data_IF_849412555778
#
_entry.id   IF_849412555778
#
_cell.length_a   1.000
_cell.length_b   1.000
_cell.length_c   1.000
_cell.angle_alpha   90.00
_cell.angle_beta   90.00
_cell.angle_gamma   90.00
#
_symmetry.space_group_name_H-M   'P 1'
#
loop_
_entity.id
_entity.type
_entity.pdbx_description
1 polymer ?
#
# COMPACT_ATOMS: atom_id res chain seq x y z
N UNK A 1 9.81 49.77 54.27
CA UNK A 1 9.84 49.22 52.96
C UNK A 1 9.91 48.36 52.92
N UNK A 2 8.77 47.75 52.10
CA UNK A 2 8.43 46.18 51.59
C UNK A 2 9.30 44.90 50.84
N UNK A 3 9.52 44.19 51.17
CA UNK A 3 10.33 43.15 50.41
C UNK A 3 9.86 42.48 48.80
N UNK A 4 10.45 42.02 47.67
CA UNK A 4 9.82 40.71 47.42
C UNK A 4 11.18 39.65 47.02
N UNK A 5 11.32 38.81 47.44
CA UNK A 5 11.75 37.42 47.06
C UNK A 5 11.89 37.40 45.63
N UNK A 6 12.73 36.44 44.69
CA UNK A 6 12.32 35.32 43.93
C UNK A 6 13.52 34.56 44.02
N UNK A 7 13.37 33.25 44.02
CA UNK A 7 14.27 32.53 44.58
C UNK A 7 13.31 31.20 43.73
N UNK A 8 14.01 30.76 42.82
CA UNK A 8 14.28 29.40 42.20
C UNK A 8 13.03 29.01 41.14
N UNK A 9 13.50 28.20 40.06
CA UNK A 9 13.41 27.17 39.55
C UNK A 9 13.67 26.68 38.45
N UNK A 10 15.04 26.04 38.01
CA UNK A 10 15.59 25.31 36.71
C UNK A 10 14.85 24.20 37.33
N UNK A 11 14.18 23.17 36.94
CA UNK A 11 13.94 21.83 37.30
C UNK A 11 13.11 21.48 35.76
N UNK A 12 13.50 21.10 35.25
CA UNK A 12 13.30 19.70 34.22
C UNK A 12 12.73 18.83 34.96
N UNK A 13 10.90 18.89 34.97
CA UNK A 13 9.94 18.05 35.45
C UNK A 13 9.56 16.85 34.39
N UNK A 14 10.52 15.76 34.48
CA UNK A 14 9.66 14.66 34.34
C UNK A 14 8.01 14.36 35.31
N UNK A 15 7.51 14.90 34.13
CA UNK A 15 5.80 14.59 34.94
C UNK A 15 5.60 12.72 34.84
N UNK A 16 5.50 12.19 35.32
CA UNK A 16 4.87 10.81 35.86
C UNK A 16 3.73 11.53 36.42
N UNK A 17 2.54 11.79 35.34
CA UNK A 17 1.02 12.26 35.94
C UNK A 17 0.32 11.78 35.34
N UNK A 18 0.01 10.00 36.07
CA UNK A 18 -0.89 9.37 36.07
C UNK A 18 -2.10 10.47 36.34
N UNK A 19 -3.03 10.72 35.85
CA UNK A 19 -4.40 11.63 36.28
C UNK A 19 -5.46 11.59 35.05
N UNK A 20 -6.21 10.46 34.55
CA UNK A 20 -7.44 10.44 33.67
C UNK A 20 -7.22 12.20 32.98
N UNK A 21 -6.22 11.88 31.74
CA UNK A 21 -6.60 12.53 30.06
C UNK A 21 -8.19 12.15 29.86
N UNK A 22 -9.37 12.82 29.87
CA UNK A 22 -10.60 12.63 29.85
C UNK A 22 -10.65 11.79 28.21
N UNK A 23 -10.46 10.46 28.26
CA UNK A 23 -10.92 10.08 27.01
C UNK A 23 -11.60 10.40 25.70
N UNK A 24 -11.62 11.67 25.02
CA UNK A 24 -12.46 11.96 23.93
C UNK A 24 -13.16 11.06 23.16
N UNK A 25 -14.03 11.16 22.98
CA UNK A 25 -14.73 10.00 22.14
C UNK A 25 -14.90 11.03 20.82
N UNK A 26 -14.40 10.09 19.45
CA UNK A 26 -14.27 10.43 18.13
C UNK A 26 -15.88 9.70 17.40
N UNK A 27 -15.88 10.95 16.43
CA UNK A 27 -16.84 10.23 14.96
C UNK A 27 -16.44 9.69 14.49
N UNK A 28 -16.75 8.14 13.79
CA UNK A 28 -16.58 7.49 13.08
C UNK A 28 -16.68 7.88 11.55
N UNK A 29 -16.21 8.45 10.70
CA UNK A 29 -16.53 8.71 9.31
C UNK A 29 -15.79 8.81 8.27
N UNK A 30 -15.91 8.65 6.50
CA UNK A 30 -15.26 9.07 5.89
C UNK A 30 -14.17 10.06 5.38
N UNK A 31 -14.66 11.69 5.67
CA UNK A 31 -14.20 12.75 5.89
C UNK A 31 -15.00 13.51 6.78
N UNK A 32 -13.92 14.93 6.63
CA UNK A 32 -14.58 15.94 7.94
C UNK A 32 -16.18 16.22 7.77
N UNK A 33 -16.76 16.27 6.54
CA UNK A 33 -18.50 16.46 6.28
C UNK A 33 -19.29 15.14 7.32
N UNK A 34 -18.93 14.50 7.43
CA UNK A 34 -19.62 13.21 7.61
C UNK A 34 -19.06 13.01 9.05
N UNK A 35 -18.12 13.45 9.44
CA UNK A 35 -17.59 13.46 11.07
C UNK A 35 -18.50 14.12 12.28
N UNK A 36 -18.96 15.77 11.31
CA UNK A 36 -19.65 16.61 12.23
C UNK A 36 -20.99 15.91 11.99
N UNK A 37 -21.36 15.56 11.33
CA UNK A 37 -23.14 14.73 11.68
C UNK A 37 -23.03 14.05 13.08
N UNK A 38 -24.30 14.85 13.60
CA UNK A 38 -24.34 14.09 15.20
C UNK A 38 -24.73 12.72 15.25
N UNK A 39 -25.18 12.27 13.93
CA UNK A 39 -25.37 10.87 13.90
C UNK A 39 -24.20 9.89 13.24
N UNK A 40 -22.82 10.18 13.50
CA UNK A 40 -22.06 9.52 13.29
C UNK A 40 -22.07 8.37 14.14
N UNK A 41 -21.32 7.48 13.92
CA UNK A 41 -20.88 6.59 14.54
C UNK A 41 -19.80 6.96 15.86
N UNK A 42 -19.45 6.89 16.89
CA UNK A 42 -18.53 7.34 17.83
C UNK A 42 -17.93 6.32 18.56
N UNK A 43 -16.33 6.25 18.72
CA UNK A 43 -15.84 5.47 19.05
C UNK A 43 -14.92 5.93 19.94
N UNK A 44 -14.12 5.17 21.60
CA UNK A 44 -13.61 5.83 22.03
C UNK A 44 -11.73 5.60 21.81
N UNK A 45 -11.79 3.84 20.92
CA UNK A 45 -10.59 3.75 20.97
C UNK A 45 -9.99 3.42 19.65
N UNK A 46 -8.98 3.23 18.79
CA UNK A 46 -8.93 2.50 17.88
C UNK A 46 -9.56 0.69 17.50
N UNK A 47 -9.82 0.57 18.91
CA UNK A 47 -10.16 -1.08 18.47
C UNK A 47 -11.48 -0.68 18.25
N UNK A 48 -12.09 -0.18 19.24
CA UNK A 48 -13.55 0.08 19.21
C UNK A 48 -14.13 0.70 17.75
N UNK A 49 -13.02 1.80 17.29
CA UNK A 49 -13.55 1.81 15.90
C UNK A 49 -13.45 1.23 14.78
N UNK A 50 -12.33 0.37 14.73
CA UNK A 50 -12.11 -1.16 13.77
C UNK A 50 -12.97 -1.41 13.74
N UNK A 51 -13.86 -2.26 14.82
CA UNK A 51 -15.05 -3.37 15.19
C UNK A 51 -16.25 -2.30 14.52
N UNK A 52 -16.56 -1.20 15.21
CA UNK A 52 -17.55 -0.79 14.27
C UNK A 52 -17.31 -0.20 12.53
N UNK A 53 -16.13 -0.07 11.89
CA UNK A 53 -15.92 0.48 10.67
C UNK A 53 -15.45 -1.69 9.79
N UNK A 54 -15.26 -2.26 10.77
CA UNK A 54 -15.72 -3.90 9.81
C UNK A 54 -14.04 -3.61 9.65
N UNK A 55 -13.14 -3.18 9.88
CA UNK A 55 -11.64 -2.74 8.74
C UNK A 55 -11.03 -1.84 9.31
N UNK A 56 -9.52 -1.99 9.47
CA UNK A 56 -8.69 -0.69 9.92
C UNK A 56 -9.02 0.51 9.41
N UNK A 57 -9.07 1.08 10.94
CA UNK A 57 -9.26 3.14 10.55
C UNK A 57 -7.79 3.46 11.25
N UNK A 58 -7.90 4.68 11.26
CA UNK A 58 -6.42 5.65 11.33
C UNK A 58 -7.37 7.17 12.24
N UNK A 59 -6.48 7.69 12.65
CA UNK A 59 -6.93 8.99 13.93
C UNK A 59 -6.76 10.35 12.66
N UNK A 60 -7.79 10.71 11.64
CA UNK A 60 -7.49 11.44 11.23
C UNK A 60 -7.94 12.91 11.54
N UNK A 61 -7.20 14.25 11.09
CA UNK A 61 -7.27 15.43 11.81
C UNK A 61 -7.19 16.67 10.65
N UNK A 62 -8.52 16.72 10.47
CA UNK A 62 -8.72 17.70 9.38
C UNK A 62 -9.55 19.19 9.59
N UNK A 63 -8.61 19.90 8.54
CA UNK A 63 -9.07 21.27 9.05
C UNK A 63 -10.47 21.65 8.49
N UNK A 64 -11.27 22.83 9.35
CA UNK A 64 -12.62 22.88 8.79
C UNK A 64 -11.94 24.30 7.53
N UNK A 65 -13.05 25.14 6.71
CA UNK A 65 -12.50 25.87 5.51
C UNK A 65 -12.68 27.10 6.25
N UNK A 66 -13.32 27.80 7.51
CA UNK A 66 -13.29 28.76 7.88
C UNK A 66 -12.20 29.04 8.84
N UNK A 67 -11.59 31.01 8.26
CA UNK A 67 -10.71 31.36 9.17
C UNK A 67 -11.51 32.25 9.83
N UNK A 68 -10.85 32.33 11.07
CA UNK A 68 -11.30 33.37 12.06
C UNK A 68 -10.00 34.42 12.53
N UNK A 69 -10.83 35.47 12.69
CA UNK A 69 -10.08 36.65 13.25
C UNK A 69 -9.92 36.73 14.37
N UNK A 70 -10.28 36.06 15.14
CA UNK A 70 -10.20 36.03 17.26
C UNK A 70 -10.46 34.57 17.36
N UNK A 71 -10.30 34.14 18.44
CA UNK A 71 -10.40 32.69 18.88
C UNK A 71 -11.74 32.85 19.17
N UNK A 72 -12.52 33.71 19.70
CA UNK A 72 -14.12 34.05 20.08
C UNK A 72 -14.96 34.04 19.57
N UNK A 73 -14.59 34.21 17.70
CA UNK A 73 -15.40 34.17 16.30
C UNK A 73 -15.13 32.86 16.52
N UNK A 74 -14.47 32.45 16.76
CA UNK A 74 -13.73 30.46 16.30
C UNK A 74 -14.96 29.23 17.28
N UNK A 75 -14.66 30.07 18.54
CA UNK A 75 -15.64 29.38 19.98
C UNK A 75 -17.20 29.79 19.32
N UNK A 76 -17.78 30.74 18.83
CA UNK A 76 -19.11 31.00 18.48
C UNK A 76 -19.89 30.19 17.68
N UNK A 77 -18.65 29.81 16.14
CA UNK A 77 -18.99 29.69 15.37
C UNK A 77 -19.00 27.87 15.47
N UNK A 78 -18.36 26.84 16.71
CA UNK A 78 -17.46 25.93 16.64
C UNK A 78 -18.24 25.93 18.62
N UNK A 79 -19.76 25.51 19.11
CA UNK A 79 -20.14 25.82 20.40
C UNK A 79 -19.27 24.31 21.27
N UNK A 80 -18.90 23.43 20.75
CA UNK A 80 -17.80 22.50 21.53
C UNK A 80 -16.14 22.61 21.27
N UNK A 81 -15.46 23.97 21.11
CA UNK A 81 -14.25 24.08 20.61
C UNK A 81 -13.22 23.72 21.57
N UNK A 82 -13.64 23.60 22.91
CA UNK A 82 -12.91 23.50 23.70
C UNK A 82 -13.24 22.25 25.07
N UNK A 83 -14.88 21.63 24.70
CA UNK A 83 -15.21 20.98 25.28
C UNK A 83 -15.46 19.07 25.13
N UNK A 84 -15.09 18.98 24.21
CA UNK A 84 -14.95 17.46 23.62
C UNK A 84 -13.84 16.87 23.26
N UNK A 85 -13.05 17.90 23.25
CA UNK A 85 -11.30 17.05 22.13
C UNK A 85 -11.52 16.83 20.60
N UNK A 86 -12.31 17.03 20.45
CA UNK A 86 -12.51 17.08 18.80
C UNK A 86 -12.14 18.15 18.06
N UNK A 87 -12.16 18.88 18.47
CA UNK A 87 -11.69 20.24 17.78
C UNK A 87 -10.50 21.08 18.63
N UNK A 88 -9.47 21.51 17.67
CA UNK A 88 -8.08 21.93 18.10
C UNK A 88 -8.27 23.38 16.97
N UNK A 89 -8.05 24.54 18.27
CA UNK A 89 -7.68 26.31 17.71
C UNK A 89 -6.02 25.95 17.13
N UNK A 90 -6.05 26.03 16.08
CA UNK A 90 -4.35 26.45 15.75
C UNK A 90 -4.65 27.89 15.01
N UNK A 91 -3.10 28.37 15.25
CA UNK A 91 -3.08 29.56 14.63
C UNK A 91 -1.74 29.22 13.68
N UNK A 92 -2.20 29.57 11.96
CA UNK A 92 -1.47 29.63 10.96
C UNK A 92 -1.08 31.33 10.19
N UNK A 93 -2.20 31.29 9.27
CA UNK A 93 -2.48 32.38 8.83
C UNK A 93 -3.36 33.02 9.12
N UNK A 94 -4.21 32.84 10.11
CA UNK A 94 -5.30 32.87 10.74
C UNK A 94 -5.91 32.29 11.89
N UNK A 95 -6.77 32.02 12.81
CA UNK A 95 -6.99 31.20 13.62
C UNK A 95 -7.97 30.38 12.93
N UNK A 96 -8.07 28.78 12.70
CA UNK A 96 -8.63 28.06 12.41
C UNK A 96 -8.56 26.61 12.97
N UNK A 97 -9.38 26.18 12.58
CA UNK A 97 -10.21 24.90 13.89
C UNK A 97 -9.53 23.68 13.00
N UNK A 98 -9.29 22.52 13.62
CA UNK A 98 -8.95 21.43 13.32
C UNK A 98 -9.92 20.57 14.13
N UNK A 99 -10.16 19.31 12.94
CA UNK A 99 -11.39 18.80 14.28
C UNK A 99 -10.94 16.96 14.06
N UNK A 100 -10.70 16.73 14.82
CA UNK A 100 -9.92 15.31 15.62
C UNK A 100 -11.21 13.82 14.76
N UNK A 101 -10.90 12.81 14.13
CA UNK A 101 -12.01 12.05 14.35
C UNK A 101 -11.35 10.41 13.64
N UNK A 102 -12.24 9.33 13.28
CA UNK A 102 -11.66 7.92 13.10
C UNK A 102 -12.33 8.14 11.96
N UNK A 103 -11.17 7.97 11.24
CA UNK A 103 -11.25 7.80 9.30
C UNK A 103 -11.02 6.39 8.95
N UNK A 104 -12.42 5.66 8.60
CA UNK A 104 -12.23 3.97 8.11
C UNK A 104 -10.79 4.38 6.88
N UNK A 105 -9.91 2.98 7.08
CA UNK A 105 -8.88 2.91 6.14
C UNK A 105 -9.02 2.94 4.58
N UNK A 106 -8.85 3.57 3.82
CA UNK A 106 -8.91 3.50 2.45
C UNK A 106 -9.12 1.96 2.06
N UNK A 107 -9.77 0.95 0.70
CA UNK A 107 -9.93 -0.66 0.65
C UNK A 107 -8.59 -0.93 -0.04
N UNK A 108 -7.68 -1.63 0.85
CA UNK A 108 -6.34 -2.06 0.13
C UNK A 108 -6.28 -3.13 -1.12
N UNK A 109 -5.52 -2.76 -1.71
CA UNK A 109 -5.16 -3.84 -2.75
C UNK A 109 -5.25 -5.35 -2.58
N UNK A 110 -5.71 -6.52 -3.31
CA UNK A 110 -6.10 -7.71 -3.18
C UNK A 110 -5.03 -8.17 -4.30
N UNK A 111 -4.22 -9.05 -3.71
CA UNK A 111 -2.90 -9.79 -4.97
C UNK A 111 -1.93 -10.66 -3.88
N UNK A 112 -1.46 -11.59 -4.69
CA UNK A 112 -0.43 -12.41 -3.93
C UNK A 112 0.75 -12.00 -3.44
N UNK A 113 1.23 -10.85 -4.00
CA UNK A 113 2.40 -10.36 -3.79
C UNK A 113 2.32 -9.13 -4.07
N UNK A 114 3.07 -8.35 -2.98
CA UNK A 114 3.98 -6.74 -2.88
C UNK A 114 3.37 -6.28 -4.51
N UNK A 115 4.46 -6.68 -5.53
CA UNK A 115 5.00 -6.30 -6.59
C UNK A 115 3.05 -6.93 -7.44
N UNK A 116 2.37 -7.76 -7.53
CA UNK A 116 0.98 -7.58 -8.02
C UNK A 116 0.07 -6.89 -7.78
N UNK A 117 0.01 -6.01 -6.13
CA UNK A 117 -0.35 -5.08 -5.70
C UNK A 117 -0.23 -3.85 -6.25
N UNK A 118 0.84 -3.49 -6.74
CA UNK A 118 0.60 -2.00 -7.70
C UNK A 118 1.07 -2.64 -9.31
N UNK A 119 1.17 -3.51 -9.85
CA UNK A 119 0.95 -4.06 -11.05
C UNK A 119 -0.17 -4.47 -11.81
N UNK A 120 -0.68 -5.64 -11.09
CA UNK A 120 -1.80 -6.56 -11.47
C UNK A 120 -2.56 -7.25 -10.00
N UNK A 121 -3.23 -5.91 -9.53
CA UNK A 121 -4.18 -6.29 -8.55
C UNK A 121 -5.71 -6.86 -8.78
N UNK A 122 -6.50 -7.87 -8.09
CA UNK A 122 -7.53 -8.52 -8.37
C UNK A 122 -8.55 -7.68 -8.15
N UNK A 123 -8.34 -6.40 -7.22
CA UNK A 123 -9.44 -5.46 -6.44
C UNK A 123 -8.85 -4.60 -5.67
N UNK A 124 -9.91 -4.45 -5.14
CA UNK A 124 -9.76 -3.58 -3.59
C UNK A 124 -10.66 -4.00 -2.39
N UNK A 125 -10.38 -4.34 -0.86
CA UNK A 125 -11.04 -4.93 0.01
C UNK A 125 -10.45 -3.53 1.15
N UNK A 126 -11.95 -3.57 2.17
CA UNK A 126 -11.25 -3.12 3.42
C UNK A 126 -11.04 -4.04 4.63
N UNK A 127 -12.08 -5.07 4.09
CA UNK A 127 -12.62 -5.84 5.13
C UNK A 127 -11.52 -7.91 4.64
N UNK A 128 -11.54 -8.47 5.75
CA UNK A 128 -10.77 -9.90 5.03
C UNK A 128 -12.00 -10.52 4.28
N UNK A 129 -13.29 -10.11 4.77
CA UNK A 129 -13.92 -11.16 4.45
C UNK A 129 -14.12 -10.38 2.85
N UNK A 130 -14.12 -9.06 2.43
CA UNK A 130 -14.23 -8.76 1.10
C UNK A 130 -13.03 -8.73 -0.11
N UNK A 131 -11.91 -9.30 1.08
CA UNK A 131 -10.40 -9.82 0.43
C UNK A 131 -10.86 -11.26 0.07
N UNK A 132 -11.64 -11.82 0.95
CA UNK A 132 -11.81 -13.65 0.83
C UNK A 132 -12.38 -14.01 -0.60
N UNK A 133 -13.99 -12.84 -0.66
CA UNK A 133 -14.64 -12.81 -1.96
C UNK A 133 -13.82 -13.13 -3.32
N UNK A 134 -13.07 -11.78 -2.74
CA UNK A 134 -12.00 -11.98 -4.53
C UNK A 134 -11.04 -12.77 -4.27
N UNK A 135 -10.49 -13.63 -3.37
CA UNK A 135 -9.56 -14.81 -2.80
C UNK A 135 -10.07 -16.03 -3.41
N UNK A 136 -11.42 -16.48 -2.89
CA UNK A 136 -12.03 -17.50 -2.28
C UNK A 136 -11.34 -18.23 -1.56
N UNK A 137 -10.25 -17.52 -0.62
CA UNK A 137 -9.26 -17.86 0.37
C UNK A 137 -9.05 -17.49 1.36
N UNK A 138 -9.11 -17.47 3.04
CA UNK A 138 -9.32 -16.48 4.08
C UNK A 138 -7.99 -15.36 3.48
N UNK A 139 -8.24 -14.39 3.54
CA UNK A 139 -7.30 -13.32 3.60
C UNK A 139 -6.21 -13.09 4.80
N UNK A 140 -4.98 -12.81 4.53
CA UNK A 140 -4.69 -11.60 6.05
C UNK A 140 -4.19 -10.06 5.07
N UNK A 141 -4.03 -9.12 6.16
CA UNK A 141 -3.63 -7.99 5.77
C UNK A 141 -2.06 -7.85 5.60
N UNK A 142 -1.48 -8.12 4.50
CA UNK A 142 0.38 -8.21 4.57
C UNK A 142 0.81 -6.35 4.42
N UNK A 143 2.33 -6.48 4.92
CA UNK A 143 2.57 -5.31 4.87
C UNK A 143 4.38 -5.87 4.16
N UNK A 144 4.54 -5.33 2.86
CA UNK A 144 5.45 -5.97 2.37
C UNK A 144 6.74 -4.78 1.25
N UNK A 145 7.96 -4.87 1.44
CA UNK A 145 8.71 -3.63 1.16
C UNK A 145 9.11 -4.30 0.11
N UNK A 146 9.22 -3.18 -1.30
CA UNK A 146 9.26 -3.62 -2.84
C UNK A 146 10.49 -3.79 -2.92
N UNK A 147 11.19 -4.50 -3.96
CA UNK A 147 12.59 -4.25 -4.17
C UNK A 147 13.38 -3.11 -4.85
N UNK A 148 12.18 -2.59 -5.47
CA UNK A 148 13.06 -1.17 -5.91
C UNK A 148 13.36 -0.45 -5.22
N UNK A 149 14.76 0.03 -4.96
CA UNK A 149 15.33 1.69 -4.14
C UNK A 149 15.47 2.48 -4.70
N UNK A 150 15.34 3.67 -4.15
CA UNK A 150 15.25 5.03 -4.72
C UNK A 150 16.29 5.58 -4.18
N UNK A 151 17.20 6.57 -4.06
CA UNK A 151 18.03 7.19 -4.33
C UNK A 151 17.23 8.49 -3.24
N UNK A 152 16.68 9.22 -3.28
CA UNK A 152 15.76 10.23 -2.56
C UNK A 152 14.44 10.12 -2.45
N UNK A 153 13.92 10.29 -1.65
CA UNK A 153 12.22 10.66 -0.96
C UNK A 153 11.19 11.40 -2.56
N UNK A 154 12.20 12.33 -2.48
CA UNK A 154 11.08 12.89 -3.98
C UNK A 154 10.98 12.08 -5.45
N UNK A 155 12.01 10.97 -5.55
CA UNK A 155 11.63 9.96 -6.38
C UNK A 155 10.36 9.15 -6.32
N UNK A 156 10.60 8.84 -5.04
CA UNK A 156 9.91 7.58 -4.78
C UNK A 156 8.88 8.46 -4.13
N UNK A 157 8.57 9.62 -4.19
CA UNK A 157 7.11 10.46 -3.56
C UNK A 157 6.26 10.78 -5.10
N UNK A 158 7.40 11.31 -6.14
CA UNK A 158 6.59 11.31 -7.60
C UNK A 158 5.90 10.06 -8.36
N UNK A 159 6.86 8.66 -8.00
CA UNK A 159 5.76 7.97 -8.45
C UNK A 159 5.31 6.69 -7.42
N UNK A 160 5.32 6.90 -6.35
CA UNK A 160 4.14 6.36 -4.74
C UNK A 160 3.36 7.06 -3.90
N UNK A 161 3.30 8.48 -4.50
CA UNK A 161 2.96 9.69 -3.95
C UNK A 161 1.77 9.33 -3.27
N UNK A 162 0.73 8.85 -4.30
CA UNK A 162 -0.58 8.66 -4.16
C UNK A 162 -0.79 7.39 -3.08
N UNK A 163 0.02 6.68 -3.12
CA UNK A 163 -0.60 5.36 -2.05
C UNK A 163 0.03 5.51 -0.74
N UNK A 164 1.14 6.82 -0.53
CA UNK A 164 1.70 7.23 0.63
C UNK A 164 0.63 8.20 1.60
N UNK A 165 0.31 8.88 0.58
CA UNK A 165 -0.54 9.67 1.25
C UNK A 165 -1.95 9.56 1.25
N UNK A 166 -2.62 8.27 0.93
CA UNK A 166 -3.62 7.30 1.21
C UNK A 166 -3.16 6.61 2.58
N UNK A 167 -2.09 6.58 2.74
CA UNK A 167 -1.74 5.76 4.16
C UNK A 167 -1.87 3.81 3.44
N UNK A 168 -1.57 3.64 2.21
CA UNK A 168 -1.41 2.26 1.79
C UNK A 168 -0.07 1.92 1.29
N UNK A 169 0.56 3.11 1.53
CA UNK A 169 2.26 3.13 1.39
C UNK A 169 2.70 3.47 2.19
N UNK A 170 4.16 3.30 3.04
CA UNK A 170 4.88 3.86 3.45
C UNK A 170 6.40 4.12 3.48
N UNK A 171 7.08 4.88 3.41
CA UNK A 171 8.51 5.12 3.12
C UNK A 171 9.35 4.23 4.06
N UNK A 172 10.67 3.62 3.52
CA UNK A 172 11.43 2.98 4.50
C UNK A 172 12.91 3.16 4.18
N UNK A 173 13.56 3.45 5.01
CA UNK A 173 14.84 3.12 4.50
C UNK A 173 15.74 1.98 4.68
N UNK A 174 16.33 1.70 3.59
CA UNK A 174 17.02 0.26 3.14
C UNK A 174 18.18 0.64 2.54
N UNK A 175 19.85 0.17 2.89
CA UNK A 175 20.80 0.36 2.46
C UNK A 175 21.24 1.61 1.78
N UNK A 176 21.10 2.59 3.05
CA UNK A 176 21.04 4.72 2.88
C UNK A 176 19.77 4.67 1.86
N UNK A 177 19.60 3.86 0.93
CA UNK A 177 18.09 4.30 -0.15
C UNK A 177 16.58 3.92 0.53
N UNK A 178 15.65 4.44 -0.24
CA UNK A 178 14.76 4.43 0.32
C UNK A 178 13.42 3.41 -0.54
N UNK A 179 12.77 2.83 0.12
CA UNK A 179 11.68 1.68 -0.32
C UNK A 179 10.27 1.86 -0.39
N UNK A 180 9.45 1.39 -1.26
CA UNK A 180 8.21 1.50 -0.40
C UNK A 180 7.63 0.06 0.16
N UNK A 181 7.32 -0.03 1.38
CA UNK A 181 6.60 -0.29 2.05
C UNK A 181 4.98 -0.22 1.53
N UNK A 182 4.25 -1.57 0.82
CA UNK A 182 2.64 -1.42 0.56
C UNK A 182 2.12 -2.37 1.54
N UNK A 183 0.78 -2.19 2.11
CA UNK A 183 0.20 -3.01 2.43
C UNK A 183 -1.06 -3.23 1.72
N UNK A 184 -1.39 -4.34 1.47
CA UNK A 184 -2.26 -5.31 0.91
C UNK A 184 -2.52 -6.37 1.16
N UNK A 185 -4.21 -7.35 0.95
CA UNK A 185 -4.73 -8.41 1.41
C UNK A 185 -4.13 -9.45 0.43
N UNK A 186 -3.53 -10.30 0.88
CA UNK A 186 -3.17 -11.80 0.29
C UNK A 186 -3.65 -12.85 0.86
N UNK A 187 -3.77 -14.03 0.12
CA UNK A 187 -4.31 -15.05 0.22
C UNK A 187 -3.68 -15.88 1.39
N UNK A 188 -4.15 -16.09 2.88
CA UNK A 188 -2.87 -17.06 3.88
C UNK A 188 -3.20 -18.75 3.38
N UNK A 189 -1.68 -19.27 3.57
CA UNK A 189 -1.72 -20.35 2.90
C UNK A 189 -0.09 -20.57 4.14
N UNK A 190 -0.69 -22.04 4.20
CA UNK A 190 0.53 -22.79 5.24
C UNK A 190 1.88 -22.48 4.59
N UNK A 191 2.73 -22.26 5.29
CA UNK A 191 4.38 -22.05 5.25
C UNK A 191 5.03 -23.15 4.14
N UNK A 192 5.43 -22.79 2.76
CA UNK A 192 5.73 -24.03 2.32
C UNK A 192 4.87 -24.32 1.20
N UNK A 193 3.24 -24.21 1.16
CA UNK A 193 2.17 -24.34 -0.09
C UNK A 193 2.43 -22.81 -0.76
N UNK A 194 2.32 -23.11 -2.19
CA UNK A 194 1.78 -22.11 -2.90
C UNK A 194 0.15 -21.65 -2.54
N UNK A 195 0.10 -20.81 -2.94
CA UNK A 195 -1.33 -20.20 -2.44
C UNK A 195 -2.18 -20.38 -4.02
N UNK A 196 -3.33 -20.99 -3.18
CA UNK A 196 -4.50 -21.18 -4.20
C UNK A 196 -4.21 -19.60 -5.26
N UNK A 197 -4.57 -20.13 -6.70
CA UNK A 197 -5.46 -19.28 -7.49
C UNK A 197 -6.51 -18.89 -7.21
N UNK A 198 -6.15 -17.23 -7.71
CA UNK A 198 -8.25 -17.11 -7.69
C UNK A 198 -8.89 -16.78 -8.62
N UNK A 199 -10.17 -17.12 -8.94
CA UNK A 199 -10.70 -17.63 -9.86
C UNK A 199 -10.46 -16.54 -11.45
N UNK A 200 -9.85 -15.14 -11.30
CA UNK A 200 -9.31 -14.76 -12.38
C UNK A 200 -8.30 -15.23 -12.80
N UNK A 201 -7.45 -15.62 -11.99
CA UNK A 201 -5.85 -16.04 -12.18
C UNK A 201 -6.11 -17.34 -12.74
N UNK A 202 -7.19 -18.26 -12.06
CA UNK A 202 -7.35 -19.45 -12.80
C UNK A 202 -7.40 -19.16 -14.38
N UNK A 203 -8.08 -18.36 -14.87
CA UNK A 203 -9.02 -18.41 -16.38
C UNK A 203 -7.95 -17.83 -16.70
N UNK A 204 -7.04 -16.71 -16.43
CA UNK A 204 -5.54 -16.32 -17.40
C UNK A 204 -5.29 -17.45 -17.93
N UNK A 205 -4.51 -18.04 -16.80
CA UNK A 205 -4.06 -19.36 -16.71
C UNK A 205 -4.72 -20.57 -17.91
N UNK A 206 -6.02 -20.94 -17.53
CA UNK A 206 -5.85 -21.45 -18.62
C UNK A 206 -6.29 -21.16 -19.91
N UNK A 207 -6.14 -19.72 -20.37
CA UNK A 207 -6.22 -19.23 -21.50
C UNK A 207 -4.74 -19.22 -22.36
N UNK A 208 -3.51 -18.98 -20.78
CA UNK A 208 -2.43 -19.18 -21.30
C UNK A 208 -1.59 -20.80 -21.46
N UNK A 209 -2.63 -21.60 -20.78
CA UNK A 209 -2.36 -22.82 -21.35
C UNK A 209 -3.02 -22.99 -22.85
N UNK A 210 -3.98 -22.79 -23.18
CA UNK A 210 -4.74 -22.95 -24.09
C UNK A 210 -4.42 -22.10 -25.52
N UNK A 211 -3.31 -21.19 -25.17
CA UNK A 211 -2.89 -20.38 -26.10
C UNK A 211 -2.19 -21.33 -27.19
N UNK A 212 -1.59 -21.52 -28.04
CA UNK A 212 -0.58 -22.20 -29.01
C UNK A 212 0.80 -21.57 -28.51
N UNK A 213 1.76 -22.22 -28.48
CA UNK A 213 2.84 -21.95 -28.34
C UNK A 213 3.41 -21.02 -29.43
N UNK A 214 3.43 -19.82 -29.08
CA UNK A 214 4.37 -18.90 -30.06
C UNK A 214 5.68 -18.93 -30.22
N UNK A 215 6.18 -18.55 -30.98
CA UNK A 215 7.96 -18.63 -30.98
C UNK A 215 7.91 -16.75 -30.31
N UNK A 216 8.96 -16.49 -29.28
CA UNK A 216 9.13 -15.30 -28.92
C UNK A 216 10.16 -14.39 -29.86
N UNK A 217 11.17 -14.99 -30.57
CA UNK A 217 11.67 -14.97 -31.65
C UNK A 217 11.51 -15.57 -32.90
N UNK A 218 11.87 -15.10 -34.13
CA UNK A 218 11.50 -15.88 -35.23
C UNK A 218 12.22 -17.31 -35.05
N UNK A 219 11.78 -18.40 -35.40
CA UNK A 219 12.96 -19.53 -35.47
C UNK A 219 13.45 -19.06 -36.60
N UNK A 220 14.92 -19.11 -36.01
CA UNK A 220 16.30 -19.32 -36.75
C UNK A 220 15.73 -20.26 -38.03
N UNK A 221 16.29 -19.81 -39.39
CA UNK A 221 15.85 -21.10 -40.11
C UNK A 221 17.15 -21.79 -39.88
N UNK A 222 16.62 -23.22 -39.58
CA UNK A 222 17.27 -24.25 -39.50
C UNK A 222 17.72 -24.51 -40.66
N UNK A 223 18.81 -24.86 -41.42
CA UNK A 223 19.28 -25.57 -42.47
C UNK A 223 19.03 -26.66 -42.21
N UNK A 224 17.88 -27.74 -41.89
CA UNK A 224 17.83 -28.68 -42.03
C UNK A 224 17.97 -29.08 -43.72
N UNK A 225 18.74 -28.72 -44.09
CA UNK A 225 19.71 -29.75 -45.65
C UNK A 225 19.73 -31.37 -45.14
N UNK A 226 18.52 -31.10 -45.90
CA UNK A 226 18.90 -32.90 -46.49
C UNK A 226 20.38 -33.26 -46.71
N UNK A 227 20.59 -33.80 -46.14
CA UNK A 227 22.51 -33.86 -46.89
C UNK A 227 22.50 -34.49 -47.90
N UNK A 228 22.10 -34.04 -49.07
CA UNK A 228 22.26 -34.22 -50.81
C UNK A 228 23.21 -33.29 -51.21
N UNK A 229 24.43 -33.16 -51.23
CA UNK A 229 25.35 -32.57 -52.22
C UNK A 229 24.90 -33.68 -53.47
N UNK A 230 24.62 -33.12 -54.47
CA UNK A 230 24.58 -33.77 -55.61
C UNK A 230 25.93 -34.05 -56.27
N UNK A 231 26.41 -35.00 -56.65
CA UNK A 231 27.81 -34.76 -57.32
C UNK A 231 27.48 -33.81 -58.71
N UNK A 232 28.77 -32.97 -58.50
CA UNK A 232 28.84 -32.15 -59.39
C UNK A 232 29.25 -32.42 -60.88
N UNK A 233 29.66 -33.89 -61.14
CA UNK A 233 29.69 -34.67 -62.12
C UNK A 233 28.42 -35.36 -63.02
N UNK A 234 27.64 -35.54 -61.95
CA UNK A 234 26.56 -36.42 -62.50
C UNK A 234 25.11 -35.85 -61.52
N UNK A 235 24.44 -35.25 -61.91
CA UNK A 235 23.01 -34.50 -60.84
C UNK A 235 21.99 -36.04 -60.49
N UNK A 236 22.04 -36.92 -61.08
CA UNK A 236 21.31 -38.29 -60.69
C UNK A 236 21.94 -39.16 -59.60
N UNK A 237 23.53 -38.80 -59.01
CA UNK A 237 23.76 -39.10 -58.18
C UNK A 237 24.25 -38.13 -56.56
N UNK A 238 23.07 -38.84 -55.43
CA UNK A 238 23.22 -38.43 -54.36
C UNK A 238 24.71 -38.63 -53.45
N UNK A 239 25.51 -38.05 -53.02
CA UNK A 239 27.07 -38.63 -52.22
C UNK A 239 26.24 -37.87 -50.57
N UNK A 240 26.39 -39.31 -49.85
CA UNK A 240 26.42 -39.26 -48.43
C UNK A 240 27.25 -38.90 -48.48
N UNK A 241 27.82 -37.41 -47.64
CA UNK A 241 28.67 -37.39 -46.76
C UNK A 241 28.37 -38.27 -45.47
N UNK A 242 29.32 -38.85 -45.06
CA UNK A 242 29.38 -39.99 -43.94
C UNK A 242 28.88 -38.86 -42.76
N UNK A 243 28.41 -40.17 -41.84
CA UNK A 243 27.55 -40.15 -40.52
C UNK A 243 27.88 -38.92 -39.38
N UNK A 244 27.22 -38.29 -39.33
CA UNK A 244 26.46 -37.22 -38.02
C UNK A 244 27.18 -37.96 -36.60
N UNK A 245 28.51 -37.18 -36.41
CA UNK A 245 29.00 -37.09 -35.32
C UNK A 245 28.89 -36.06 -34.80
N UNK A 246 27.66 -35.79 -33.57
CA UNK A 246 27.38 -34.30 -33.40
C UNK A 246 28.53 -34.42 -32.24
N UNK A 247 29.49 -34.11 -32.27
CA UNK A 247 30.74 -33.19 -31.33
C UNK A 247 31.18 -32.20 -32.05
N UNK A 248 30.62 -30.70 -31.49
CA UNK A 248 31.38 -29.46 -31.38
C UNK A 248 32.60 -29.96 -30.42
N UNK A 249 33.78 -29.83 -31.12
CA UNK A 249 34.97 -29.90 -30.54
C UNK A 249 35.81 -28.31 -30.85
N UNK A 250 34.91 -27.40 -29.13
CA UNK A 250 35.70 -26.28 -29.52
C UNK A 250 37.26 -26.07 -29.91
N UNK A 251 37.39 -25.27 -30.59
CA UNK A 251 38.98 -24.90 -30.51
C UNK A 251 39.10 -23.39 -31.10
N UNK A 252 39.35 -22.21 -29.68
CA UNK A 252 39.98 -21.02 -30.72
C UNK A 252 39.08 -19.99 -31.80
#
# INVERSE_FOLDING_TARGET
>A
MAPRDDKAMSAVGRGEGDGAAGMSIFPLAANLAAARDPAAPRARTEDEATTLAGGPVFLAVEELDAVYETPDAAEAAVPDLYGTGLYELIWRDGWRVTMRYWRPAPPAPVARTAEAAVKKRLGHARTPEEARTLLETPAELAREVLPNLYLDHKQLLKRWGKLVKNGLGEIVEREGKFALAIRFWRPMHAPGIAAPLAPIERIELAERVAAPLRPEAPQEDMDIGLFENTAPENPNVVLVTEEGDGRFRGSE
#
